data_IF_771271652887
#
_entry.id   IF_771271652887
#
_cell.length_a   1.000
_cell.length_b   1.000
_cell.length_c   1.000
_cell.angle_alpha   90.00
_cell.angle_beta   90.00
_cell.angle_gamma   90.00
#
_symmetry.space_group_name_H-M   'P 1'
#
loop_
_entity.id
_entity.type
_entity.pdbx_description
1 polymer ?
#
# COMPACT_ATOMS: atom_id res chain seq x y z
N UNK A 1 9.15 10.40 -20.83
CA UNK A 1 8.67 9.70 -19.87
C UNK A 1 8.13 10.92 -19.23
N UNK A 2 6.58 11.24 -19.57
CA UNK A 2 5.97 12.50 -18.47
C UNK A 2 5.39 11.68 -17.53
N UNK A 3 4.34 12.58 -16.33
CA UNK A 3 3.49 11.92 -15.62
C UNK A 3 2.48 11.07 -15.91
N UNK A 4 1.50 11.61 -17.02
CA UNK A 4 1.13 10.20 -17.59
C UNK A 4 1.56 9.22 -18.03
N UNK A 5 2.57 8.90 -17.90
CA UNK A 5 2.79 7.43 -18.77
C UNK A 5 2.92 6.36 -17.36
N UNK A 6 3.39 6.65 -15.65
CA UNK A 6 3.27 6.27 -15.05
C UNK A 6 1.80 5.21 -14.68
N UNK A 7 2.06 4.27 -14.29
CA UNK A 7 0.73 3.15 -14.52
C UNK A 7 0.65 2.69 -12.83
N UNK A 8 1.40 3.30 -12.31
CA UNK A 8 1.40 3.25 -10.54
C UNK A 8 2.47 3.14 -9.56
N UNK A 9 2.93 3.33 -8.60
CA UNK A 9 3.65 3.33 -7.79
C UNK A 9 4.03 1.81 -7.05
N UNK A 10 5.07 1.74 -6.64
CA UNK A 10 5.83 0.64 -6.52
C UNK A 10 6.46 0.22 -4.98
N UNK A 11 6.02 1.46 -4.24
CA UNK A 11 6.77 1.66 -3.34
C UNK A 11 6.32 2.78 -1.90
N UNK A 12 5.00 2.33 -1.14
CA UNK A 12 4.22 3.63 -0.14
C UNK A 12 4.34 2.54 1.01
N UNK A 13 3.65 3.70 1.74
CA UNK A 13 3.52 3.32 3.49
C UNK A 13 2.11 3.81 4.27
N UNK A 14 1.82 3.21 4.38
CA UNK A 14 0.15 3.57 5.33
C UNK A 14 0.34 3.71 6.97
N UNK A 15 -0.42 4.09 7.41
CA UNK A 15 -0.81 4.35 9.08
C UNK A 15 0.05 3.10 9.94
N UNK A 16 0.14 1.85 9.15
CA UNK A 16 0.22 1.14 9.58
C UNK A 16 1.60 0.47 10.58
N UNK A 17 2.40 1.62 9.52
CA UNK A 17 3.61 1.83 10.37
C UNK A 17 4.32 3.14 9.84
N UNK A 18 4.94 3.83 9.44
CA UNK A 18 5.63 4.92 9.34
C UNK A 18 4.92 5.90 8.09
N UNK A 19 3.52 5.51 7.37
CA UNK A 19 3.08 6.31 6.27
C UNK A 19 2.04 7.40 7.69
N UNK A 20 1.44 8.03 6.71
CA UNK A 20 0.44 9.20 7.44
C UNK A 20 -1.46 9.08 6.62
N UNK A 21 -1.35 8.29 5.71
CA UNK A 21 -2.49 7.75 4.73
C UNK A 21 -3.48 6.32 5.50
N UNK A 22 -4.37 6.22 5.27
CA UNK A 22 -4.98 4.36 5.66
C UNK A 22 -4.67 3.83 3.75
N UNK A 23 -5.30 2.74 3.90
CA UNK A 23 -5.58 1.84 2.50
C UNK A 23 -6.10 2.57 1.98
N UNK A 24 -7.26 2.88 2.16
CA UNK A 24 -8.16 3.70 1.26
C UNK A 24 -8.08 4.84 1.01
N UNK A 25 -7.80 5.70 2.02
CA UNK A 25 -6.97 7.14 1.32
C UNK A 25 -5.95 7.34 0.27
N UNK A 26 -5.04 5.90 0.46
CA UNK A 26 -4.26 5.99 -0.55
C UNK A 26 -4.59 5.12 -1.95
N UNK A 27 -5.46 4.51 -1.67
CA UNK A 27 -6.20 3.88 -3.11
C UNK A 27 -6.84 4.98 -3.70
N UNK A 28 -7.60 6.22 -2.97
CA UNK A 28 -8.78 7.21 -3.48
C UNK A 28 -7.88 7.96 -4.05
N UNK A 29 -6.84 8.43 -3.77
CA UNK A 29 -5.46 9.63 -4.06
C UNK A 29 -4.59 8.83 -5.14
N UNK A 30 -4.21 7.52 -5.75
CA UNK A 30 -3.56 7.21 -6.37
C UNK A 30 -4.90 6.67 -7.78
N UNK A 31 -6.06 6.90 -7.55
CA UNK A 31 -7.26 6.83 -8.54
C UNK A 31 -7.26 8.08 -9.11
N UNK A 32 -7.11 9.23 -8.21
CA UNK A 32 -7.25 10.48 -8.69
C UNK A 32 -6.13 10.87 -9.89
N UNK A 33 -4.89 10.32 -9.46
CA UNK A 33 -3.64 10.57 -9.99
C UNK A 33 -3.40 9.71 -11.22
N UNK A 34 -4.73 8.74 -11.62
CA UNK A 34 -5.11 8.13 -12.78
C UNK A 34 -3.76 6.62 -12.80
N UNK A 35 -3.53 6.35 -11.64
CA UNK A 35 -2.32 4.97 -11.57
C UNK A 35 -3.36 4.14 -11.31
N UNK A 36 -3.25 2.94 -12.12
CA UNK A 36 -3.93 1.62 -12.59
C UNK A 36 -3.28 0.51 -11.39
N UNK A 37 -2.32 1.05 -10.77
CA UNK A 37 -2.38 0.23 -9.34
C UNK A 37 -1.23 0.73 -8.37
N UNK A 38 -1.11 0.70 -7.01
CA UNK A 38 -0.54 1.02 -6.22
C UNK A 38 0.06 -0.56 -5.26
N UNK A 39 1.24 -0.02 -4.80
CA UNK A 39 1.78 -1.26 -4.01
C UNK A 39 1.70 -0.62 -2.60
N UNK A 40 1.53 -1.15 -1.66
CA UNK A 40 1.60 -0.95 -0.03
C UNK A 40 2.86 -2.35 0.33
N UNK A 41 3.76 -1.05 0.30
CA UNK A 41 5.20 -2.05 0.89
C UNK A 41 5.91 -1.62 2.40
N UNK A 42 4.85 -1.52 3.10
CA UNK A 42 5.59 -1.81 4.93
C UNK A 42 6.38 -1.84 5.25
N UNK A 43 7.23 -1.63 6.39
CA UNK A 43 8.56 -1.54 7.25
C UNK A 43 8.30 -3.28 7.49
N UNK A 44 9.38 -4.10 7.60
CA UNK A 44 9.16 -5.63 8.35
C UNK A 44 9.78 -5.23 9.87
N UNK A 45 9.60 -6.15 10.84
CA UNK A 45 9.61 -6.31 12.02
C UNK A 45 10.69 -5.51 12.43
N UNK A 46 12.43 -5.48 11.69
CA UNK A 46 13.43 -5.17 12.37
C UNK A 46 13.83 -3.81 12.91
N UNK A 47 12.84 -2.83 11.89
CA UNK A 47 12.51 -1.15 11.94
C UNK A 47 11.88 -0.65 13.26
N UNK A 48 12.61 -1.27 14.37
CA UNK A 48 11.44 -0.49 15.61
C UNK A 48 11.28 0.63 15.73
N UNK A 49 11.45 1.98 15.01
CA UNK A 49 11.21 3.10 14.82
C UNK A 49 9.92 3.05 14.14
N UNK A 50 10.01 2.11 12.95
CA UNK A 50 8.48 2.77 12.40
C UNK A 50 7.50 1.30 12.67
N UNK A 51 7.15 0.91 13.82
CA UNK A 51 6.48 -0.09 14.47
C UNK A 51 6.26 -1.51 13.38
N UNK A 52 7.44 -1.98 12.44
CA UNK A 52 7.11 -2.74 11.41
C UNK A 52 6.03 -3.91 12.06
N UNK A 53 5.60 -4.21 10.72
CA UNK A 53 4.55 -5.56 10.80
C UNK A 53 4.99 -6.62 10.93
N UNK A 54 5.00 -7.21 12.31
CA UNK A 54 4.74 -8.75 12.15
C UNK A 54 4.39 -9.99 11.21
N UNK A 55 4.55 -10.89 11.19
CA UNK A 55 3.60 -11.84 10.19
C UNK A 55 2.49 -11.81 10.40
N UNK A 56 1.78 -11.74 11.68
CA UNK A 56 0.54 -11.79 11.99
C UNK A 56 0.09 -10.66 11.40
N UNK A 57 0.51 -9.03 11.67
CA UNK A 57 -0.38 -8.13 11.39
C UNK A 57 0.26 -7.71 9.62
N UNK A 58 1.42 -8.20 9.35
CA UNK A 58 1.49 -8.24 7.84
C UNK A 58 -0.19 -9.45 6.93
N UNK A 59 -0.35 -10.84 7.29
CA UNK A 59 -1.74 -11.25 7.02
C UNK A 59 -2.83 -10.24 7.08
N UNK A 60 -3.26 -9.75 8.29
CA UNK A 60 -4.06 -9.16 8.27
C UNK A 60 -4.20 -7.95 7.45
N UNK A 61 -2.88 -7.03 7.48
CA UNK A 61 -2.86 -6.34 6.34
C UNK A 61 -3.29 -6.85 4.53
N UNK A 62 -2.92 -8.16 4.32
CA UNK A 62 -3.20 -8.99 3.42
C UNK A 62 -4.84 -8.91 2.86
N UNK A 63 -5.32 -9.58 4.07
CA UNK A 63 -6.80 -9.79 4.20
C UNK A 63 -7.69 -8.21 3.87
N UNK A 64 -6.99 -7.37 4.41
CA UNK A 64 -7.42 -5.92 4.20
C UNK A 64 -8.01 -5.43 2.76
N UNK A 65 -6.30 -5.34 2.29
CA UNK A 65 -5.66 -5.19 1.07
C UNK A 65 -7.12 -6.30 -0.11
N UNK A 66 -7.33 -7.45 0.14
CA UNK A 66 -7.69 -8.36 -0.69
C UNK A 66 -9.75 -7.88 -0.41
N UNK A 67 -10.02 -7.52 0.49
CA UNK A 67 -11.86 -6.90 0.95
C UNK A 67 -11.49 -5.78 -0.04
N UNK A 68 -10.52 -4.55 0.10
CA UNK A 68 -10.39 -3.45 -0.76
C UNK A 68 -10.62 -3.69 -1.87
N UNK A 69 -9.97 -4.38 -2.50
CA UNK A 69 -9.63 -4.34 -4.07
C UNK A 69 -10.60 -4.92 -4.56
N UNK A 70 -11.62 -6.43 -4.03
CA UNK A 70 -13.25 -6.47 -4.22
C UNK A 70 -14.18 -5.01 -4.23
N UNK A 71 -13.86 -3.85 -3.66
CA UNK A 71 -14.74 -2.83 -3.99
C UNK A 71 -14.17 -1.75 -4.86
N UNK A 72 -12.73 -1.87 -4.51
CA UNK A 72 -11.85 -0.79 -5.64
C UNK A 72 -12.65 -1.11 -7.35
N UNK A 73 -12.40 0.11 -8.35
CA UNK A 73 -12.54 0.07 -9.50
C UNK A 73 -11.67 0.66 -10.12
N UNK A 74 -11.12 0.64 -11.12
CA UNK A 74 -10.25 1.15 -12.02
C UNK A 74 -8.60 1.51 -11.25
N UNK A 75 -8.38 0.55 -10.04
CA UNK A 75 -7.18 0.84 -9.11
C UNK A 75 -6.76 -0.62 -8.36
N UNK A 76 -5.83 -1.41 -8.49
CA UNK A 76 -5.15 -2.04 -8.05
C UNK A 76 -4.37 -1.87 -6.89
N UNK A 77 -4.80 -2.53 -5.46
CA UNK A 77 -3.55 -2.48 -4.70
C UNK A 77 -2.71 -3.46 -4.33
N UNK A 78 -1.61 -3.42 -4.50
CA UNK A 78 -0.60 -4.80 -4.66
C UNK A 78 -0.10 -4.74 -3.32
N UNK A 79 0.08 -6.35 -2.79
CA UNK A 79 0.41 -6.77 -1.68
C UNK A 79 2.15 -6.90 -1.44
N UNK A 80 2.95 -6.08 -0.58
CA UNK A 80 4.48 -5.94 -0.60
C UNK A 80 4.71 -5.70 0.85
N UNK A 81 5.81 -5.93 0.94
CA UNK A 81 6.70 -5.92 2.03
C UNK A 81 7.99 -5.05 1.75
N UNK A 82 8.48 -4.11 2.86
CA UNK A 82 9.84 -3.32 2.90
C UNK A 82 10.47 -4.45 3.66
N UNK A 83 10.96 -5.13 3.18
CA UNK A 83 11.94 -5.94 3.84
C UNK A 83 13.39 -5.69 4.22
N UNK A 84 13.59 -5.63 5.76
CA UNK A 84 15.01 -4.74 6.37
C UNK A 84 16.37 -6.00 6.07
#
# INVERSE_FOLDING_TARGET
>A
IELGDLQGDLHTHTKATDGRNSLKEMAEAAKEYGLSYLAITEHSKHLTVAQGLDEKRLLKQIEEIDKLNQQLKDITLLKGIEVD
#
